data_IF_532473833565
#
_entry.id   IF_532473833565
#
_cell.length_a   1.000
_cell.length_b   1.000
_cell.length_c   1.000
_cell.angle_alpha   90.00
_cell.angle_beta   90.00
_cell.angle_gamma   90.00
#
_symmetry.space_group_name_H-M   'P 1'
#
loop_
_entity.id
_entity.type
_entity.pdbx_description
1 polymer ?
#
# COMPACT_ATOMS: atom_id res chain seq x y z
N UNK A 1 5.07 46.94 -9.12
CA UNK A 1 3.81 46.78 -10.27
C UNK A 1 2.72 45.26 -9.81
N UNK A 2 1.45 45.61 -10.41
CA UNK A 2 0.31 45.15 -10.20
C UNK A 2 -0.82 44.98 -11.60
N UNK A 3 -1.08 43.81 -11.85
CA UNK A 3 -1.75 43.81 -13.24
C UNK A 3 -1.27 44.79 -14.27
N UNK A 4 -0.08 44.88 -14.49
CA UNK A 4 0.75 46.00 -15.35
C UNK A 4 0.23 47.53 -15.47
N UNK A 5 0.20 47.78 -13.85
CA UNK A 5 -0.13 48.83 -13.32
C UNK A 5 1.45 49.41 -12.68
N UNK A 6 2.23 50.65 -12.84
CA UNK A 6 3.14 50.95 -11.49
C UNK A 6 2.25 51.58 -10.71
N UNK A 7 2.33 50.73 -9.09
CA UNK A 7 1.48 51.57 -8.42
C UNK A 7 2.06 52.61 -7.72
N UNK A 8 3.79 52.89 -7.53
CA UNK A 8 4.20 53.60 -7.13
C UNK A 8 5.77 53.05 -7.41
N UNK A 9 6.64 54.40 -7.49
CA UNK A 9 7.65 54.73 -7.91
C UNK A 9 9.13 55.91 -6.57
N UNK A 10 9.89 55.49 -6.02
CA UNK A 10 10.74 55.60 -5.58
C UNK A 10 11.81 54.89 -4.55
N UNK A 11 12.78 55.70 -4.48
CA UNK A 11 13.66 54.54 -3.31
C UNK A 11 12.73 54.07 -1.81
N UNK A 12 13.61 52.60 -1.25
CA UNK A 12 13.14 51.82 -0.47
C UNK A 12 12.34 52.52 0.41
N UNK A 13 13.72 53.03 1.17
CA UNK A 13 13.42 54.76 1.94
C UNK A 13 12.63 55.25 2.09
N UNK A 14 12.07 56.15 1.18
CA UNK A 14 10.72 57.13 0.75
C UNK A 14 9.58 56.82 0.85
N UNK A 15 9.98 55.26 0.03
CA UNK A 15 8.40 54.65 0.47
C UNK A 15 7.87 54.21 2.04
N UNK A 16 8.78 53.55 2.81
CA UNK A 16 8.34 53.22 3.91
C UNK A 16 8.04 54.59 4.50
N UNK A 17 8.31 55.54 4.38
CA UNK A 17 8.60 57.15 5.15
C UNK A 17 7.26 57.47 4.73
N UNK A 18 6.97 57.43 3.48
CA UNK A 18 5.60 57.74 2.89
C UNK A 18 4.52 56.87 3.08
N UNK A 19 4.36 55.36 3.04
CA UNK A 19 3.66 54.88 3.55
C UNK A 19 3.57 54.22 5.52
N UNK A 20 4.46 55.22 6.00
CA UNK A 20 4.67 54.81 7.53
C UNK A 20 4.17 53.11 7.59
N UNK A 21 5.29 52.24 6.63
CA UNK A 21 5.26 50.99 7.07
C UNK A 21 6.87 50.57 7.38
N UNK A 22 6.96 49.33 7.99
CA UNK A 22 7.99 48.93 8.72
C UNK A 22 9.17 48.32 7.94
N UNK A 23 8.48 47.51 6.45
CA UNK A 23 8.77 46.88 5.69
C UNK A 23 8.19 46.91 3.98
N UNK A 24 8.84 47.22 2.86
CA UNK A 24 8.66 47.76 2.01
C UNK A 24 7.04 46.30 1.41
N UNK A 25 7.32 44.86 2.08
CA UNK A 25 5.94 44.49 1.58
C UNK A 25 5.14 44.77 2.20
N UNK A 26 4.90 45.52 3.36
CA UNK A 26 3.70 46.03 4.15
C UNK A 26 2.89 47.09 3.03
N UNK A 27 4.25 48.19 2.26
CA UNK A 27 3.74 48.63 1.66
C UNK A 27 2.94 48.46 0.47
N UNK A 28 3.68 46.98 0.07
CA UNK A 28 2.90 46.72 -1.31
C UNK A 28 1.56 46.24 -1.08
N UNK A 29 1.51 45.73 -0.08
CA UNK A 29 0.08 45.27 0.33
C UNK A 29 -0.85 46.22 0.32
N UNK A 30 -0.46 47.03 1.51
CA UNK A 30 -1.69 48.14 1.37
C UNK A 30 -1.61 49.12 -0.15
N UNK A 31 -0.94 49.08 -1.04
CA UNK A 31 -0.82 49.49 -2.46
C UNK A 31 -2.02 48.58 -3.02
N UNK A 32 -1.67 46.97 -2.65
CA UNK A 32 -2.38 46.30 -3.85
C UNK A 32 -3.89 46.58 -3.04
N UNK A 33 -4.36 46.52 -1.87
CA UNK A 33 -5.72 46.88 -1.70
C UNK A 33 -6.41 47.70 -1.78
N UNK A 34 -4.98 48.99 -2.11
CA UNK A 34 -5.69 50.13 -2.13
C UNK A 34 -6.99 49.97 -3.85
N UNK A 35 -5.68 49.04 -4.83
CA UNK A 35 -6.01 49.30 -6.18
C UNK A 35 -6.93 48.42 -6.44
N UNK A 36 -8.00 47.44 -5.46
CA UNK A 36 -8.41 46.18 -5.22
C UNK A 36 -9.68 46.88 -5.06
N UNK A 37 -9.74 47.59 -4.13
CA UNK A 37 -10.94 48.66 -3.75
C UNK A 37 -11.32 49.45 -5.06
N UNK A 38 -10.53 49.62 -5.89
CA UNK A 38 -10.71 51.00 -6.39
C UNK A 38 -11.44 50.21 -8.30
N UNK A 39 -11.15 49.01 -8.23
CA UNK A 39 -11.65 48.00 -8.66
C UNK A 39 -13.23 47.32 -8.22
N UNK A 40 -13.60 47.61 -7.18
CA UNK A 40 -15.33 47.42 -6.57
C UNK A 40 -15.90 48.30 -6.32
N UNK A 41 -16.09 49.27 -7.12
CA UNK A 41 -16.94 50.50 -6.89
C UNK A 41 -18.33 49.86 -7.58
N UNK A 42 -18.86 48.78 -6.97
CA UNK A 42 -20.21 48.02 -7.07
C UNK A 42 -20.84 47.89 -5.65
N UNK A 43 -21.77 48.49 -5.30
CA UNK A 43 -21.85 48.24 -3.97
C UNK A 43 -22.96 46.89 -3.05
N UNK A 44 -21.98 46.76 -2.32
CA UNK A 44 -22.79 45.24 -1.93
C UNK A 44 -22.03 44.69 -0.51
N UNK A 45 -22.87 45.43 0.43
CA UNK A 45 -22.57 45.25 2.07
C UNK A 45 -21.73 43.55 2.35
N UNK A 46 -20.82 43.87 3.34
CA UNK A 46 -20.51 42.65 3.81
C UNK A 46 -19.54 43.11 4.64
N UNK A 47 -19.07 42.92 5.58
CA UNK A 47 -18.16 43.75 7.00
C UNK A 47 -16.65 42.30 6.81
N UNK A 48 -15.36 42.60 6.24
CA UNK A 48 -14.23 41.88 6.56
C UNK A 48 -13.44 42.61 6.94
N UNK A 49 -13.13 43.07 8.29
CA UNK A 49 -11.90 44.03 8.59
C UNK A 49 -10.86 43.32 9.18
N UNK A 50 -9.97 43.45 8.11
CA UNK A 50 -8.40 43.53 8.28
C UNK A 50 -7.85 44.84 8.24
N UNK A 51 -7.85 45.44 9.33
CA UNK A 51 -7.28 46.27 9.63
C UNK A 51 -5.41 46.31 9.49
N UNK A 52 -5.38 46.57 8.19
CA UNK A 52 -3.66 46.81 8.20
C UNK A 52 -3.75 48.23 8.25
N UNK A 53 -3.75 49.37 9.21
CA UNK A 53 -3.55 50.63 9.84
C UNK A 53 -1.91 50.55 9.49
N UNK A 54 -1.53 50.68 8.33
CA UNK A 54 -0.27 51.82 8.28
C UNK A 54 -0.72 53.88 8.73
N UNK A 55 -0.12 54.41 9.70
CA UNK A 55 -1.24 55.75 10.11
C UNK A 55 -0.18 56.61 8.73
N UNK A 56 -1.30 57.27 8.17
CA UNK A 56 -0.93 58.21 7.05
C UNK A 56 -0.70 59.69 7.92
N UNK A 57 0.11 60.14 8.09
CA UNK A 57 0.55 61.28 8.79
C UNK A 57 0.54 62.31 7.40
N UNK A 58 -0.77 63.02 7.31
CA UNK A 58 -0.62 64.33 6.53
C UNK A 58 0.50 65.17 7.33
N UNK A 59 1.14 65.84 6.47
CA UNK A 59 2.02 66.88 7.03
C UNK A 59 1.55 68.03 6.19
N UNK A 60 1.16 68.78 6.74
CA UNK A 60 0.82 70.11 6.16
C UNK A 60 1.83 71.07 6.15
N UNK A 61 1.75 71.65 5.24
CA UNK A 61 2.46 72.90 4.57
C UNK A 61 3.37 73.66 5.01
N UNK A 62 4.96 73.72 4.84
CA UNK A 62 5.73 75.20 4.25
C UNK A 62 6.16 75.49 3.17
N UNK A 63 5.81 76.72 2.31
CA UNK A 63 5.80 76.98 1.16
C UNK A 63 7.32 77.66 1.39
N UNK A 64 8.24 76.80 0.34
CA UNK A 64 9.42 77.50 0.02
C UNK A 64 10.04 77.57 -1.95
N UNK A 65 9.95 77.97 -2.11
CA UNK A 65 10.14 78.06 -3.66
C UNK A 65 11.61 77.76 -3.89
N UNK A 66 12.35 77.23 -4.42
CA UNK A 66 13.27 77.44 -5.95
C UNK A 66 12.94 77.45 -6.69
N UNK A 67 13.78 77.89 -8.04
CA UNK A 67 13.69 77.75 -9.37
C UNK A 67 13.72 76.40 -10.43
N UNK A 68 13.44 76.76 -11.80
CA UNK A 68 13.34 75.52 -12.32
C UNK A 68 14.32 74.57 -12.75
N UNK A 69 14.84 73.61 -12.45
CA UNK A 69 16.10 72.97 -12.68
C UNK A 69 15.06 71.93 -14.32
N UNK A 70 16.17 71.71 -14.81
CA UNK A 70 15.70 71.48 -16.36
C UNK A 70 15.03 69.89 -16.44
N UNK A 71 13.88 70.33 -16.87
CA UNK A 71 13.11 68.79 -17.47
C UNK A 71 13.95 67.68 -18.72
N UNK A 72 14.60 66.93 -17.95
CA UNK A 72 14.87 65.99 -18.75
C UNK A 72 13.51 65.13 -19.31
N UNK A 73 13.53 65.34 -20.57
CA UNK A 73 12.71 64.59 -21.43
C UNK A 73 12.65 63.32 -21.49
N UNK A 74 11.41 62.74 -20.13
CA UNK A 74 11.33 61.36 -20.18
C UNK A 74 10.81 60.63 -21.67
N UNK A 75 11.96 60.22 -22.50
CA UNK A 75 10.90 59.52 -23.50
C UNK A 75 9.56 58.13 -22.81
N UNK A 76 8.99 58.86 -23.58
CA UNK A 76 7.77 57.84 -23.82
C UNK A 76 8.01 56.57 -24.05
N UNK A 77 8.57 55.77 -23.18
CA UNK A 77 8.58 54.25 -23.24
C UNK A 77 7.27 53.50 -23.87
N UNK A 78 7.10 53.01 -24.94
CA UNK A 78 6.18 52.41 -25.08
C UNK A 78 5.92 51.56 -24.31
N UNK A 79 4.44 51.24 -23.19
CA UNK A 79 4.38 50.35 -22.68
C UNK A 79 3.53 49.52 -23.22
N UNK A 80 4.75 48.51 -23.38
CA UNK A 80 4.24 47.33 -23.74
C UNK A 80 2.98 46.63 -23.08
N UNK A 81 1.85 46.52 -23.27
CA UNK A 81 0.53 46.05 -22.38
C UNK A 81 0.27 44.28 -23.26
N UNK A 82 1.55 43.86 -22.61
CA UNK A 82 1.40 42.39 -22.76
C UNK A 82 0.25 42.23 -22.34
N UNK A 83 -1.22 42.03 -22.86
CA UNK A 83 -2.09 41.19 -22.58
C UNK A 83 -1.68 39.89 -22.04
N UNK A 84 -1.09 39.52 -21.26
CA UNK A 84 -0.67 37.88 -20.57
C UNK A 84 -1.93 37.27 -20.52
N UNK A 85 -1.90 35.76 -22.06
CA UNK A 85 -3.32 35.66 -21.61
C UNK A 85 -3.26 34.57 -20.64
N UNK A 86 -4.92 33.80 -20.15
CA UNK A 86 -3.98 32.40 -19.16
C UNK A 86 -3.22 31.46 -19.76
N UNK A 87 -3.24 31.15 -21.17
CA UNK A 87 -2.06 30.22 -21.77
C UNK A 87 -1.15 30.60 -21.26
N UNK A 88 -0.32 31.83 -21.56
CA UNK A 88 1.23 32.44 -21.55
C UNK A 88 1.01 32.19 -20.52
N UNK A 89 0.29 32.62 -19.16
CA UNK A 89 0.80 32.27 -17.67
C UNK A 89 0.81 30.53 -17.12
N UNK A 90 0.08 30.01 -17.65
CA UNK A 90 0.22 28.69 -17.59
C UNK A 90 1.67 28.01 -17.87
N UNK A 91 1.54 28.25 -18.87
CA UNK A 91 3.16 27.37 -19.95
C UNK A 91 4.18 28.17 -19.01
N UNK A 92 4.29 29.44 -18.08
CA UNK A 92 5.26 29.57 -17.51
C UNK A 92 5.20 29.23 -16.31
N UNK A 93 3.98 28.70 -15.88
CA UNK A 93 4.16 27.94 -14.67
C UNK A 93 4.53 26.74 -14.47
N UNK A 94 3.63 26.31 -15.74
CA UNK A 94 4.32 24.27 -16.19
C UNK A 94 5.69 24.69 -16.02
N UNK A 95 6.76 25.11 -16.87
CA UNK A 95 7.64 25.55 -17.40
C UNK A 95 8.89 25.59 -16.18
N UNK A 96 8.45 26.78 -15.11
CA UNK A 96 8.95 26.94 -13.63
C UNK A 96 8.84 25.44 -13.30
N UNK A 97 7.82 24.88 -13.23
CA UNK A 97 7.59 23.68 -12.16
C UNK A 97 8.42 22.42 -12.66
N UNK A 98 8.43 22.96 -14.34
CA UNK A 98 9.26 21.22 -14.63
C UNK A 98 10.93 21.28 -14.45
N UNK A 99 11.21 22.45 -14.68
CA UNK A 99 12.91 22.95 -14.08
C UNK A 99 13.29 22.91 -13.18
N UNK A 100 12.26 22.72 -12.09
CA UNK A 100 12.03 22.92 -10.96
C UNK A 100 12.58 21.26 -10.18
N UNK A 101 12.01 20.45 -10.80
CA UNK A 101 11.81 18.72 -10.40
C UNK A 101 13.40 18.69 -11.27
N UNK A 102 13.19 18.73 -12.39
CA UNK A 102 14.71 18.30 -12.90
C UNK A 102 15.93 18.92 -12.31
N UNK A 103 15.82 20.38 -12.25
CA UNK A 103 16.78 20.57 -11.36
C UNK A 103 17.48 20.06 -9.84
N UNK A 104 16.65 19.65 -9.43
CA UNK A 104 16.79 18.75 -8.07
C UNK A 104 16.95 17.22 -8.40
N UNK A 105 17.86 16.58 -8.44
CA UNK A 105 18.31 15.45 -9.33
C UNK A 105 17.80 14.21 -8.17
N UNK A 106 18.57 14.85 -6.81
CA UNK A 106 18.02 14.16 -5.39
C UNK A 106 16.89 13.61 -5.46
N UNK A 107 16.23 14.75 -5.44
CA UNK A 107 14.38 14.83 -5.20
C UNK A 107 13.88 13.75 -5.93
N UNK A 108 14.39 13.76 -7.73
CA UNK A 108 13.50 13.04 -8.38
C UNK A 108 14.27 11.41 -8.03
N UNK A 109 15.46 11.68 -8.44
CA UNK A 109 15.98 10.16 -7.57
C UNK A 109 14.77 9.56 -6.76
N UNK A 110 15.06 10.22 -5.08
CA UNK A 110 14.10 9.45 -4.73
C UNK A 110 12.71 8.82 -4.98
N UNK A 111 12.20 10.12 -5.82
CA UNK A 111 10.90 9.82 -6.39
C UNK A 111 10.53 8.53 -7.04
N UNK A 112 11.63 7.87 -7.74
CA UNK A 112 11.40 6.95 -8.87
C UNK A 112 12.19 5.84 -7.85
N UNK A 113 13.03 5.99 -6.86
CA UNK A 113 13.75 4.72 -6.65
C UNK A 113 12.90 4.32 -5.36
N UNK A 114 11.78 5.32 -4.88
CA UNK A 114 11.25 4.90 -3.55
C UNK A 114 10.39 3.65 -3.95
N UNK A 115 9.08 3.95 -5.28
CA UNK A 115 7.78 2.83 -5.28
C UNK A 115 8.88 1.24 -6.23
N UNK A 116 9.98 1.69 -6.62
CA UNK A 116 10.42 0.19 -6.81
C UNK A 116 10.77 -0.59 -5.47
N UNK A 117 11.54 -0.13 -4.56
CA UNK A 117 12.63 -0.12 -2.89
C UNK A 117 11.17 -0.80 -2.16
N UNK A 118 10.17 0.03 -2.42
CA UNK A 118 8.66 -0.69 -1.65
C UNK A 118 8.17 -1.85 -2.18
N UNK A 119 8.31 -1.93 -3.36
CA UNK A 119 7.29 -2.97 -4.28
C UNK A 119 8.30 -4.30 -4.08
N UNK A 120 9.80 -4.09 -4.24
CA UNK A 120 10.52 -5.52 -4.06
C UNK A 120 10.27 -5.58 -2.59
N UNK A 121 10.32 -4.68 -1.60
CA UNK A 121 10.39 -4.85 -0.10
C UNK A 121 9.07 -6.12 0.20
N UNK A 122 8.23 -5.62 -0.29
CA UNK A 122 7.14 -6.33 -0.63
C UNK A 122 6.91 -8.04 -0.73
N UNK A 123 7.58 -7.52 -1.98
CA UNK A 123 7.58 -9.49 -2.74
C UNK A 123 8.37 -10.14 -2.06
N UNK A 124 9.25 -9.47 -1.60
CA UNK A 124 10.31 -10.18 -0.83
C UNK A 124 9.79 -10.89 0.46
N UNK A 125 9.63 -9.70 1.32
CA UNK A 125 8.62 -10.44 3.03
C UNK A 125 7.30 -10.82 3.09
N UNK A 126 6.77 -10.78 1.80
CA UNK A 126 5.30 -11.35 1.75
C UNK A 126 4.44 -12.10 0.41
N UNK A 127 5.72 -11.99 -0.79
CA UNK A 127 5.40 -12.52 -2.12
C UNK A 127 5.63 -13.91 -2.14
N UNK A 128 6.25 -14.69 -0.77
CA UNK A 128 6.87 -16.20 -1.06
C UNK A 128 6.16 -16.86 0.34
N UNK A 129 5.80 -18.33 -0.28
CA UNK A 129 5.43 -19.11 0.37
C UNK A 129 6.10 -19.02 1.55
N UNK A 130 5.65 -19.15 3.16
CA UNK A 130 6.61 -19.39 4.35
C UNK A 130 7.22 -20.74 4.10
N UNK A 131 8.70 -20.54 4.38
CA UNK A 131 9.52 -21.55 4.39
C UNK A 131 10.51 -21.95 5.67
N UNK A 132 10.70 -23.56 5.44
CA UNK A 132 11.26 -23.84 6.82
C UNK A 132 10.24 -23.90 7.90
N UNK A 133 9.21 -23.83 8.17
CA UNK A 133 8.20 -24.06 8.97
C UNK A 133 9.12 -25.24 9.87
N UNK A 134 8.51 -25.37 11.35
CA UNK A 134 9.22 -26.32 12.02
C UNK A 134 7.86 -27.21 12.90
N UNK A 135 7.43 -28.42 12.27
CA UNK A 135 6.59 -28.82 13.25
C UNK A 135 7.06 -30.09 14.10
N UNK A 136 6.55 -30.49 15.18
CA UNK A 136 6.52 -31.31 15.92
C UNK A 136 5.52 -32.82 16.02
N UNK A 137 6.20 -33.55 15.69
CA UNK A 137 5.70 -34.75 15.64
C UNK A 137 5.40 -35.74 16.48
N UNK A 138 4.45 -36.24 17.11
CA UNK A 138 4.24 -37.22 18.17
C UNK A 138 3.36 -37.99 17.72
N UNK A 139 4.15 -39.43 17.28
CA UNK A 139 3.68 -40.31 16.65
C UNK A 139 3.40 -41.80 17.40
N UNK A 140 2.88 -42.21 17.93
CA UNK A 140 2.59 -43.46 18.71
C UNK A 140 2.10 -44.55 17.87
N UNK A 141 1.56 -44.30 16.85
CA UNK A 141 1.60 -45.91 15.55
C UNK A 141 3.05 -46.28 15.04
N UNK A 142 4.43 -45.28 15.18
CA UNK A 142 5.53 -45.66 15.02
C UNK A 142 6.13 -47.14 16.22
N UNK A 143 5.08 -47.05 17.16
CA UNK A 143 5.77 -48.19 18.34
C UNK A 143 7.48 -47.25 19.05
N UNK A 144 8.05 -48.28 19.33
CA UNK A 144 9.66 -48.49 19.60
C UNK A 144 10.38 -46.98 18.77
N UNK A 145 9.60 -46.81 17.59
CA UNK A 145 10.98 -45.97 16.87
C UNK A 145 11.13 -44.79 16.79
N UNK A 146 12.38 -43.88 16.49
CA UNK A 146 12.65 -42.90 16.95
C UNK A 146 12.02 -41.18 16.16
N UNK A 147 12.08 -42.30 14.47
CA UNK A 147 11.56 -41.50 13.74
C UNK A 147 11.06 -42.24 12.23
N UNK A 148 10.44 -41.32 11.55
CA UNK A 148 9.56 -42.50 10.52
C UNK A 148 10.94 -43.00 9.20
N UNK A 149 12.29 -42.40 9.08
CA UNK A 149 13.07 -42.58 8.53
C UNK A 149 13.76 -44.43 9.41
N UNK A 150 13.46 -44.00 10.20
CA UNK A 150 14.39 -45.24 11.10
C UNK A 150 12.94 -46.36 10.88
N UNK A 151 11.66 -45.92 11.06
CA UNK A 151 10.83 -47.04 10.91
C UNK A 151 10.79 -47.68 9.28
N UNK A 152 11.05 -46.55 8.39
CA UNK A 152 10.69 -47.26 7.05
C UNK A 152 12.17 -47.96 7.05
N UNK A 153 13.02 -48.14 7.35
CA UNK A 153 13.90 -48.42 7.52
C UNK A 153 14.54 -50.41 7.54
N UNK A 154 13.01 -50.46 8.59
CA UNK A 154 12.83 -51.49 8.94
C UNK A 154 11.34 -52.36 8.65
N UNK A 155 10.93 -51.13 8.33
CA UNK A 155 8.86 -52.03 7.81
C UNK A 155 8.85 -51.19 7.41
N UNK A 156 7.82 -51.98 5.85
CA UNK A 156 7.30 -51.25 4.45
C UNK A 156 6.61 -50.48 5.10
N UNK A 157 6.52 -49.26 4.23
CA UNK A 157 5.12 -48.03 4.58
C UNK A 157 4.17 -48.25 3.58
N UNK A 158 3.30 -47.87 3.84
CA UNK A 158 1.86 -47.69 3.07
C UNK A 158 1.27 -49.48 2.65
N UNK A 159 0.60 -49.39 1.62
CA UNK A 159 0.20 -50.58 1.08
C UNK A 159 0.97 -51.87 0.97
N UNK A 160 0.81 -53.14 1.24
CA UNK A 160 1.57 -54.35 1.49
C UNK A 160 0.52 -55.22 0.63
N UNK A 161 0.68 -55.44 -0.88
CA UNK A 161 -0.22 -56.57 -1.12
C UNK A 161 0.32 -58.02 -1.12
N UNK A 162 -0.58 -58.53 -0.47
CA UNK A 162 -0.35 -60.34 -0.33
C UNK A 162 -1.85 -60.99 -0.66
N UNK A 163 -1.49 -62.81 -1.26
CA UNK A 163 -2.65 -63.11 -2.25
C UNK A 163 -3.78 -62.90 -2.71
N UNK A 164 -4.18 -62.37 -1.80
CA UNK A 164 -5.37 -61.43 -1.97
C UNK A 164 -6.19 -60.34 -1.18
N UNK A 165 -5.38 -59.87 -0.20
CA UNK A 165 -5.89 -58.99 0.59
C UNK A 165 -4.73 -57.87 0.63
N UNK A 166 -5.21 -56.50 0.83
CA UNK A 166 -4.29 -55.45 0.93
C UNK A 166 -3.96 -54.69 2.63
N UNK A 167 -2.94 -55.05 3.07
CA UNK A 167 -2.60 -54.67 4.42
C UNK A 167 -1.94 -53.00 4.03
N UNK A 168 -2.54 -52.66 5.17
CA UNK A 168 -2.07 -51.33 5.90
C UNK A 168 -0.94 -51.50 6.45
N UNK A 169 0.54 -50.52 6.63
CA UNK A 169 1.36 -50.31 7.49
C UNK A 169 1.87 -49.09 7.73
N UNK A 170 2.08 -48.54 8.87
CA UNK A 170 2.65 -47.22 9.09
C UNK A 170 2.19 -46.25 8.26
N UNK A 171 1.17 -46.26 8.17
CA UNK A 171 0.40 -45.27 7.31
C UNK A 171 0.19 -43.66 7.64
N UNK A 172 0.96 -43.47 9.08
CA UNK A 172 1.16 -42.08 9.90
C UNK A 172 2.52 -41.43 9.17
N UNK A 173 3.42 -42.70 8.90
CA UNK A 173 4.89 -42.56 8.38
C UNK A 173 4.72 -42.34 7.04
N UNK A 174 3.92 -42.85 6.32
CA UNK A 174 3.62 -42.82 4.61
C UNK A 174 3.08 -41.28 4.49
N UNK A 175 2.01 -41.06 5.20
CA UNK A 175 1.66 -40.02 5.30
C UNK A 175 2.64 -38.91 5.44
N UNK A 176 3.47 -38.78 6.39
CA UNK A 176 4.04 -37.49 6.95
C UNK A 176 5.23 -37.17 5.48
N UNK A 177 5.25 -38.55 5.23
CA UNK A 177 6.75 -38.63 4.02
C UNK A 177 5.76 -38.29 3.07
N UNK A 178 4.74 -38.24 1.82
CA UNK A 178 3.79 -37.85 1.28
C UNK A 178 3.48 -36.42 1.25
N UNK A 179 3.15 -36.03 2.58
CA UNK A 179 3.07 -34.53 2.82
C UNK A 179 3.79 -33.81 2.61
N UNK A 180 5.56 -34.46 3.34
CA UNK A 180 6.88 -33.63 2.77
C UNK A 180 6.84 -33.54 1.70
N UNK A 181 6.43 -34.55 0.36
CA UNK A 181 6.86 -34.48 -0.83
C UNK A 181 5.97 -33.78 -1.90
N UNK A 182 4.72 -33.72 -1.59
CA UNK A 182 3.66 -33.02 -2.08
C UNK A 182 3.63 -31.89 -2.15
N UNK A 183 4.11 -31.04 -1.35
CA UNK A 183 4.38 -29.13 -1.08
C UNK A 183 5.43 -28.88 -1.24
N UNK A 184 5.20 -27.42 -1.80
CA UNK A 184 6.11 -26.57 -2.32
C UNK A 184 7.06 -26.20 -0.87
N UNK A 185 6.41 -26.00 -0.20
CA UNK A 185 6.35 -25.80 1.41
C UNK A 185 7.10 -27.05 1.95
N UNK A 186 9.00 -26.55 2.16
CA UNK A 186 9.47 -27.62 2.94
C UNK A 186 9.27 -27.40 4.53
N UNK A 187 8.64 -28.21 5.46
CA UNK A 187 8.23 -28.76 6.91
C UNK A 187 9.68 -29.66 6.98
N UNK A 188 10.46 -28.90 8.29
CA UNK A 188 11.02 -29.60 9.61
C UNK A 188 10.30 -30.21 10.57
N UNK A 189 10.15 -31.72 10.19
CA UNK A 189 10.42 -32.31 11.68
C UNK A 189 10.86 -32.51 12.54
N UNK A 190 10.43 -32.40 14.04
CA UNK A 190 10.74 -32.48 15.27
C UNK A 190 10.57 -33.18 15.78
N UNK A 191 10.52 -34.66 16.31
CA UNK A 191 9.74 -35.58 16.78
C UNK A 191 10.17 -35.65 18.58
N UNK A 192 8.80 -35.80 19.12
CA UNK A 192 8.52 -35.76 20.27
C UNK A 192 8.15 -37.10 21.20
N UNK A 193 8.52 -37.29 22.14
CA UNK A 193 7.80 -38.66 22.72
C UNK A 193 6.61 -38.66 23.10
N UNK A 194 6.48 -37.21 23.61
CA UNK A 194 4.89 -36.65 24.67
C UNK A 194 5.07 -35.35 23.92
N UNK A 195 3.51 -35.65 24.34
CA UNK A 195 2.73 -34.49 23.54
C UNK A 195 2.89 -32.87 24.63
N UNK A 196 2.90 -33.28 25.73
CA UNK A 196 3.22 -31.88 26.56
C UNK A 196 4.24 -31.31 26.70
N UNK A 197 6.00 -31.90 26.02
CA UNK A 197 6.91 -31.77 25.83
C UNK A 197 6.59 -30.75 24.06
N UNK A 198 5.93 -31.63 23.20
CA UNK A 198 5.61 -30.65 21.98
C UNK A 198 4.89 -29.40 22.32
N UNK A 199 3.63 -29.51 23.17
CA UNK A 199 2.91 -28.74 23.07
C UNK A 199 3.93 -27.46 23.82
N UNK A 200 5.20 -27.93 24.74
CA UNK A 200 5.24 -26.64 25.76
C UNK A 200 6.28 -25.97 24.35
N UNK A 201 6.68 -26.62 23.48
CA UNK A 201 7.75 -26.19 22.68
C UNK A 201 6.85 -25.14 21.60
N UNK A 202 5.68 -25.51 21.38
CA UNK A 202 4.82 -24.30 20.65
C UNK A 202 4.39 -23.20 21.76
N UNK A 203 4.16 -23.52 22.62
CA UNK A 203 4.46 -21.84 23.90
C UNK A 203 5.22 -21.19 23.68
N UNK A 204 6.52 -21.69 23.61
CA UNK A 204 7.72 -20.68 23.63
C UNK A 204 7.91 -20.74 22.16
N UNK A 205 6.86 -20.82 21.08
CA UNK A 205 7.23 -20.09 19.70
C UNK A 205 8.31 -20.96 18.69
N UNK A 206 8.86 -22.19 19.48
CA UNK A 206 10.04 -22.85 18.44
C UNK A 206 9.21 -23.50 17.63
N UNK A 207 8.11 -23.82 17.74
CA UNK A 207 7.41 -25.38 16.67
C UNK A 207 6.08 -24.24 16.51
N UNK A 208 5.41 -24.17 14.91
CA UNK A 208 3.99 -23.59 14.82
C UNK A 208 3.49 -24.45 14.59
N UNK A 209 3.31 -26.00 15.09
CA UNK A 209 2.36 -26.58 15.28
C UNK A 209 2.60 -28.24 15.89
N UNK A 210 1.86 -28.88 16.25
CA UNK A 210 2.26 -30.60 16.32
C UNK A 210 1.29 -31.41 15.70
N UNK A 211 2.06 -32.28 15.10
CA UNK A 211 0.87 -33.46 14.45
C UNK A 211 0.96 -34.08 15.79
N UNK A 212 -0.04 -35.44 15.80
CA UNK A 212 -0.24 -36.19 16.49
C UNK A 212 -0.96 -37.16 16.05
N UNK A 213 -0.40 -38.90 15.97
CA UNK A 213 -0.77 -39.91 15.40
C UNK A 213 -1.30 -41.00 16.65
N UNK A 214 -2.43 -41.26 17.02
CA UNK A 214 -2.68 -42.25 17.78
C UNK A 214 -1.59 -43.61 17.86
N UNK A 215 -1.83 -44.68 18.90
CA UNK A 215 -0.66 -45.73 18.55
C UNK A 215 -1.89 -46.71 17.70
N UNK A 216 -3.12 -46.65 17.80
CA UNK A 216 -3.40 -47.84 16.64
C UNK A 216 -4.01 -47.21 15.32
N UNK A 217 -3.64 -45.58 14.79
CA UNK A 217 -3.82 -45.27 13.80
C UNK A 217 -3.98 -45.66 12.48
N UNK A 218 -3.24 -46.73 12.30
CA UNK A 218 -3.20 -47.67 10.74
C UNK A 218 -4.13 -48.35 10.90
N UNK A 219 -3.97 -49.42 12.06
CA UNK A 219 -5.35 -50.41 12.53
C UNK A 219 -6.71 -49.24 12.17
N UNK A 220 -7.10 -48.34 13.30
CA UNK A 220 -8.13 -47.80 13.35
C UNK A 220 -8.30 -46.83 12.00
N UNK A 221 -7.62 -46.96 11.07
CA UNK A 221 -7.91 -46.33 9.81
C UNK A 221 -8.05 -47.65 8.70
N UNK A 222 -7.56 -48.94 9.09
CA UNK A 222 -8.24 -50.42 8.34
C UNK A 222 -9.79 -50.46 8.71
N UNK A 223 -9.74 -50.92 10.21
CA UNK A 223 -10.93 -50.40 10.65
C UNK A 223 -12.30 -49.87 9.99
N UNK A 224 -11.91 -48.51 10.32
CA UNK A 224 -12.95 -48.00 9.52
C UNK A 224 -13.47 -47.97 8.01
N UNK A 225 -12.07 -48.06 6.76
CA UNK A 225 -12.46 -49.02 5.81
C UNK A 225 -13.20 -50.12 5.41
N UNK A 226 -13.45 -50.83 6.63
CA UNK A 226 -14.07 -52.32 6.65
C UNK A 226 -15.14 -51.77 7.43
N UNK A 227 -15.47 -51.01 8.33
CA UNK A 227 -16.67 -51.20 9.28
C UNK A 227 -17.95 -49.83 8.75
N UNK A 228 -17.18 -49.39 7.74
CA UNK A 228 -17.78 -47.71 7.37
C UNK A 228 -18.79 -46.97 8.14
N UNK A 229 -19.88 -47.44 8.45
CA UNK A 229 -21.03 -46.91 9.30
C UNK A 229 -20.85 -47.29 10.99
N UNK A 230 -20.15 -48.58 10.72
CA UNK A 230 -20.74 -49.19 12.12
C UNK A 230 -19.33 -49.35 12.88
N UNK A 231 -18.46 -48.31 12.45
CA UNK A 231 -17.25 -48.22 13.20
C UNK A 231 -17.26 -47.41 14.38
N UNK A 232 -16.59 -48.34 15.38
CA UNK A 232 -16.90 -47.49 17.14
C UNK A 232 -16.57 -46.43 17.01
N UNK A 233 -16.65 -45.65 18.19
CA UNK A 233 -16.40 -44.21 18.44
C UNK A 233 -14.86 -44.07 18.80
N UNK A 234 -14.13 -45.24 19.57
CA UNK A 234 -13.06 -45.49 19.42
C UNK A 234 -12.39 -45.57 18.52
N UNK A 235 -12.43 -46.11 17.45
CA UNK A 235 -11.95 -46.33 16.14
C UNK A 235 -11.85 -45.02 15.07
N UNK A 236 -13.41 -44.51 15.28
CA UNK A 236 -13.20 -43.05 14.69
C UNK A 236 -11.77 -41.91 15.33
N UNK A 237 -12.07 -41.55 16.47
CA UNK A 237 -11.35 -41.21 17.36
C UNK A 237 -9.58 -41.54 17.13
N UNK A 238 -9.28 -42.85 16.69
CA UNK A 238 -7.87 -43.38 16.72
C UNK A 238 -7.34 -43.08 15.42
N UNK A 239 -8.61 -43.14 14.82
CA UNK A 239 -7.92 -42.55 13.01
C UNK A 239 -7.49 -41.14 13.14
N UNK A 240 -7.75 -40.26 13.61
CA UNK A 240 -7.92 -38.49 13.42
C UNK A 240 -6.48 -38.40 13.79
N UNK A 241 -6.18 -37.30 12.39
CA UNK A 241 -4.85 -36.80 12.98
C UNK A 241 -5.18 -35.64 13.69
N UNK A 242 -4.80 -35.33 14.91
CA UNK A 242 -4.86 -34.37 15.73
C UNK A 242 -3.99 -33.16 15.56
N UNK A 243 -4.82 -32.20 15.29
CA UNK A 243 -3.40 -30.98 14.73
C UNK A 243 -3.53 -29.96 15.69
N UNK A 244 -2.56 -29.01 16.36
CA UNK A 244 -3.32 -28.11 17.34
C UNK A 244 -1.70 -27.44 16.48
N UNK A 245 -1.81 -26.01 16.06
CA UNK A 245 -1.31 -25.05 15.55
C UNK A 245 -1.28 -23.41 15.87
N UNK A 246 0.03 -23.03 16.00
CA UNK A 246 0.10 -21.53 16.55
C UNK A 246 -0.63 -20.50 15.46
N UNK A 247 -1.75 -20.28 16.00
CA UNK A 247 -2.84 -19.47 15.04
C UNK A 247 -2.76 -17.66 14.77
N UNK A 248 -1.10 -17.32 15.91
CA UNK A 248 -0.33 -15.89 15.92
C UNK A 248 -0.52 -15.11 14.39
N UNK A 249 -0.32 -15.97 14.02
CA UNK A 249 -0.11 -16.02 12.27
C UNK A 249 -1.57 -16.42 11.57
N UNK A 250 -2.38 -16.03 11.48
CA UNK A 250 -3.44 -16.71 11.21
C UNK A 250 -3.40 -17.00 9.11
N UNK A 251 -2.93 -16.17 8.98
CA UNK A 251 -2.84 -16.40 7.42
C UNK A 251 -2.35 -17.59 7.49
N UNK A 252 -0.79 -17.57 7.54
CA UNK A 252 0.29 -18.85 7.81
C UNK A 252 -0.55 -20.06 8.19
N UNK A 253 -1.18 -19.99 9.56
CA UNK A 253 -2.13 -21.32 9.63
C UNK A 253 -3.02 -21.76 9.28
N UNK A 254 -4.18 -20.71 8.64
CA UNK A 254 -4.60 -20.92 7.41
C UNK A 254 -4.33 -21.74 6.17
N UNK A 255 -3.43 -21.43 5.77
CA UNK A 255 -2.77 -22.03 4.68
C UNK A 255 -2.14 -23.35 4.95
N UNK A 256 -1.46 -23.69 6.22
CA UNK A 256 -1.11 -24.60 6.75
C UNK A 256 -2.76 -25.61 7.06
N UNK A 257 -3.47 -25.26 7.45
CA UNK A 257 -4.99 -25.96 7.61
C UNK A 257 -5.03 -26.45 6.20
N UNK A 258 -5.07 -25.89 4.97
CA UNK A 258 -5.80 -25.81 3.93
C UNK A 258 -5.22 -27.07 3.00
N UNK A 259 -3.60 -27.19 3.21
CA UNK A 259 -2.42 -27.97 2.60
C UNK A 259 -2.76 -29.01 3.22
N UNK A 260 -3.03 -29.02 4.65
CA UNK A 260 -3.25 -30.23 5.44
C UNK A 260 -4.45 -31.13 4.78
N UNK A 261 -5.25 -30.29 5.04
CA UNK A 261 -6.63 -30.80 4.17
C UNK A 261 -6.75 -32.00 2.61
N UNK A 262 -5.67 -31.09 1.73
CA UNK A 262 -5.49 -31.10 0.54
C UNK A 262 -4.64 -33.08 0.47
N UNK A 263 -3.61 -32.72 1.43
CA UNK A 263 -2.75 -33.91 1.55
C UNK A 263 -3.50 -35.02 2.23
N UNK A 264 -4.26 -35.14 3.10
CA UNK A 264 -4.86 -35.92 3.31
C UNK A 264 -5.91 -36.46 2.61
N UNK A 265 -6.89 -36.07 1.54
CA UNK A 265 -7.67 -36.24 0.56
C UNK A 265 -6.58 -36.99 0.02
N UNK A 266 -5.37 -36.32 -0.60
CA UNK A 266 -4.80 -36.58 -2.00
C UNK A 266 -4.45 -37.99 -1.19
N UNK A 267 -3.80 -38.57 0.18
CA UNK A 267 -3.10 -39.40 0.62
C UNK A 267 -4.03 -40.77 0.60
N UNK A 268 -5.60 -40.22 0.96
CA UNK A 268 -6.61 -41.59 1.62
C UNK A 268 -6.71 -42.05 -0.46
N UNK A 269 -7.16 -41.14 -1.37
CA UNK A 269 -7.44 -41.40 -2.42
C UNK A 269 -6.41 -42.03 -2.97
N UNK A 270 -5.32 -42.28 -2.63
CA UNK A 270 -3.68 -43.11 -3.42
C UNK A 270 -4.03 -44.30 -2.56
N UNK A 271 -4.27 -44.23 -1.14
CA UNK A 271 -4.40 -45.42 -0.90
C UNK A 271 -5.24 -46.53 -0.66
N UNK A 272 -6.10 -46.04 -1.36
CA UNK A 272 -7.57 -46.66 -1.83
C UNK A 272 -7.40 -47.23 -3.47
N UNK A 273 -6.46 -46.16 -4.58
CA UNK A 273 -6.51 -46.25 -5.32
C UNK A 273 -5.71 -48.36 -5.73
N UNK A 274 -4.47 -47.82 -4.56
CA UNK A 274 -3.44 -48.82 -4.76
C UNK A 274 -3.91 -49.89 -4.24
N UNK A 275 -4.80 -50.12 -2.63
CA UNK A 275 -5.92 -51.26 -2.86
C UNK A 275 -7.07 -51.73 -3.80
N UNK A 276 -6.70 -51.19 -5.03
CA UNK A 276 -8.13 -51.29 -6.21
C UNK A 276 -9.38 -51.07 -5.41
N UNK A 277 -9.80 -50.36 -4.45
CA UNK A 277 -11.04 -49.61 -3.95
C UNK A 277 -11.30 -48.26 -4.90
N UNK A 278 -12.61 -47.88 -4.86
CA UNK A 278 -12.93 -46.49 -5.63
C UNK A 278 -12.07 -45.29 -4.83
N UNK A 279 -11.50 -44.86 -5.15
CA UNK A 279 -11.03 -43.35 -4.47
C UNK A 279 -11.73 -42.56 -4.22
N UNK A 280 -13.30 -43.07 -4.77
CA UNK A 280 -14.08 -41.51 -4.33
C UNK A 280 -15.12 -41.56 -3.16
N UNK A 281 -14.79 -43.03 -2.41
CA UNK A 281 -15.11 -43.30 -0.87
C UNK A 281 -14.82 -42.32 -0.10
N UNK A 282 -13.39 -42.14 -0.32
CA UNK A 282 -12.56 -41.00 0.76
C UNK A 282 -12.76 -39.64 0.08
N UNK A 283 -13.30 -39.64 -1.01
CA UNK A 283 -13.74 -37.87 -0.76
C UNK A 283 -14.82 -37.51 -0.06
N UNK A 284 -15.61 -36.37 0.00
CA UNK A 284 -16.53 -35.77 0.36
C UNK A 284 -17.67 -35.21 -0.93
N UNK A 285 -18.61 -35.61 -0.70
CA UNK A 285 -19.82 -35.32 -1.73
C UNK A 285 -19.61 -34.41 -2.43
N UNK A 286 -18.53 -32.77 -2.11
CA UNK A 286 -18.64 -31.61 -2.55
C UNK A 286 -17.94 -31.44 -3.60
N UNK A 287 -17.66 -31.48 -4.87
CA UNK A 287 -16.52 -31.06 -5.71
C UNK A 287 -16.88 -29.38 -6.07
N UNK A 288 -15.46 -29.08 -5.86
CA UNK A 288 -14.80 -27.63 -6.20
C UNK A 288 -14.51 -28.02 -7.51
N UNK A 289 -15.40 -27.34 -8.86
CA UNK A 289 -14.93 -27.35 -10.05
C UNK A 289 -13.72 -26.12 -10.84
N UNK A 290 -13.43 -26.48 -12.05
CA UNK A 290 -12.58 -25.02 -12.41
C UNK A 290 -13.31 -23.91 -12.35
N UNK A 291 -12.39 -22.91 -11.12
CA UNK A 291 -12.93 -21.61 -10.80
C UNK A 291 -12.98 -20.48 -12.29
N UNK A 292 -14.51 -19.97 -11.95
CA UNK A 292 -14.94 -19.36 -13.43
C UNK A 292 -14.13 -18.25 -13.35
N UNK A 293 -13.52 -17.41 -12.30
CA UNK A 293 -12.50 -16.55 -12.25
C UNK A 293 -11.66 -16.91 -11.36
N UNK A 294 -9.95 -16.82 -11.22
CA UNK A 294 -8.32 -17.02 -10.32
C UNK A 294 -8.32 -17.89 -10.21
N UNK A 295 -7.47 -18.49 -9.81
CA UNK A 295 -7.30 -19.72 -9.46
C UNK A 295 -7.07 -20.82 -8.28
N UNK A 296 -7.02 -22.10 -8.24
CA UNK A 296 -7.46 -22.46 -6.91
C UNK A 296 -5.91 -22.62 -6.34
N UNK A 297 -4.82 -22.32 -6.65
CA UNK A 297 -3.31 -22.51 -6.05
C UNK A 297 -3.27 -21.13 -6.41
N UNK A 298 -4.03 -19.89 -5.63
CA UNK A 298 -2.96 -18.44 -5.69
C UNK A 298 -2.53 -18.30 -4.58
N UNK A 299 -0.96 -17.81 -4.44
CA UNK A 299 0.15 -17.11 -2.93
C UNK A 299 -0.91 -16.35 -2.76
N UNK A 300 -0.65 -16.35 -1.32
CA UNK A 300 -0.80 -14.97 -0.42
C UNK A 300 -0.57 -13.56 -1.40
N UNK A 301 0.76 -13.76 -1.53
CA UNK A 301 1.16 -12.59 -1.83
C UNK A 301 0.77 -11.95 -3.13
N UNK A 302 0.16 -12.77 -4.00
CA UNK A 302 -0.70 -12.43 -5.64
C UNK A 302 -1.78 -12.32 -5.47
N UNK A 303 -2.93 -12.42 -4.39
CA UNK A 303 -4.03 -11.98 -3.94
C UNK A 303 -3.69 -10.66 -2.92
N UNK A 304 -2.66 -10.17 -2.40
CA UNK A 304 -2.59 -9.09 -1.73
C UNK A 304 -2.16 -8.00 -2.41
N UNK A 305 -1.14 -8.29 -3.58
CA UNK A 305 -0.59 -7.40 -4.55
C UNK A 305 -1.23 -6.61 -4.94
N UNK A 306 -2.14 -6.35 -5.47
CA UNK A 306 -3.56 -5.13 -6.59
C UNK A 306 -3.95 -4.86 -5.33
N UNK A 307 -4.00 -4.78 -4.20
CA UNK A 307 -4.43 -3.94 -3.04
C UNK A 307 -3.19 -2.77 -2.53
N UNK A 308 -2.13 -3.73 -2.59
CA UNK A 308 -0.86 -2.69 -1.93
C UNK A 308 -0.36 -1.76 -3.02
N UNK A 309 -0.58 -2.51 -4.14
CA UNK A 309 -0.11 -1.31 -5.44
C UNK A 309 -1.05 0.00 -6.01
N UNK A 310 -2.01 -0.49 -5.40
CA UNK A 310 -3.38 0.79 -5.39
C UNK A 310 -2.81 1.90 -4.14
N UNK A 311 -2.66 1.45 -3.10
CA UNK A 311 -2.25 1.98 -1.81
C UNK A 311 -1.47 2.81 -1.76
N UNK A 312 -0.14 1.79 -2.31
CA UNK A 312 1.02 2.71 -2.48
C UNK A 312 1.12 3.53 -3.60
N UNK A 313 0.42 3.89 -4.90
CA UNK A 313 0.47 4.73 -5.64
C UNK A 313 -0.85 5.90 -5.01
N UNK A 314 -1.33 5.80 -4.06
CA UNK A 314 -1.96 6.93 -3.47
C UNK A 314 -0.69 7.00 -2.44
N UNK A 315 -0.31 6.81 -1.66
CA UNK A 315 0.07 7.55 -0.50
C UNK A 315 1.52 8.69 -1.18
N UNK A 316 1.79 7.39 -2.17
CA UNK A 316 3.54 8.24 -3.22
C UNK A 316 2.32 10.10 -3.74
N UNK A 317 1.28 9.66 -4.41
CA UNK A 317 0.76 11.05 -4.84
C UNK A 317 0.19 12.20 -3.90
N UNK A 318 -0.16 11.57 -3.09
CA UNK A 318 -0.48 12.27 -1.71
C UNK A 318 0.92 12.65 -0.74
N UNK A 319 2.12 12.26 -0.76
CA UNK A 319 3.59 12.61 -0.19
C UNK A 319 3.79 13.53 -1.43
N UNK A 320 4.43 13.14 -2.48
CA UNK A 320 5.33 13.78 -2.96
C UNK A 320 4.06 15.68 -3.28
N UNK A 321 2.95 15.16 -3.36
CA UNK A 321 1.81 16.64 -3.87
C UNK A 321 2.58 17.29 -2.56
N UNK A 322 1.97 16.86 -1.50
CA UNK A 322 2.04 17.64 -0.05
C UNK A 322 3.38 18.37 0.18
N UNK A 323 4.71 17.81 -0.19
CA UNK A 323 6.01 17.94 -0.20
C UNK A 323 6.45 19.51 -0.94
N UNK A 324 5.85 18.96 -2.58
CA UNK A 324 6.17 20.17 -3.53
C UNK A 324 5.35 21.70 -2.73
N UNK A 325 4.28 21.66 -2.27
CA UNK A 325 3.23 22.64 -2.08
C UNK A 325 3.89 23.02 -0.69
N UNK A 326 4.45 22.41 0.13
CA UNK A 326 4.75 22.83 1.89
C UNK A 326 6.05 23.62 1.33
N UNK A 327 6.86 22.86 0.24
CA UNK A 327 8.36 23.62 -0.48
C UNK A 327 8.25 25.13 -0.38
N UNK A 328 7.32 25.11 -1.64
CA UNK A 328 6.88 26.26 -2.38
C UNK A 328 6.31 27.35 -1.42
N UNK A 329 5.52 27.20 -0.35
CA UNK A 329 5.23 28.64 0.42
C UNK A 329 6.31 28.67 1.67
N UNK A 330 7.36 27.56 1.87
CA UNK A 330 8.44 27.64 2.89
C UNK A 330 9.85 28.62 1.69
N UNK A 331 9.59 28.24 1.16
CA UNK A 331 10.71 29.61 -0.09
C UNK A 331 10.66 30.75 -0.27
N UNK A 332 8.54 31.35 -0.08
CA UNK A 332 8.02 31.94 -0.38
C UNK A 332 7.93 32.45 -1.72
N UNK A 333 8.07 31.26 -2.43
CA UNK A 333 7.50 31.43 -4.18
C UNK A 333 6.16 31.30 -4.46
N UNK A 334 5.63 30.40 -3.78
CA UNK A 334 3.50 31.07 -3.72
C UNK A 334 2.96 32.22 -3.45
N UNK A 335 3.59 33.11 -2.45
CA UNK A 335 2.90 34.49 -2.61
C UNK A 335 4.01 35.59 -3.44
N UNK A 336 5.27 35.18 -3.69
CA UNK A 336 5.71 36.14 -5.17
C UNK A 336 4.70 36.12 -6.29
N UNK A 337 4.23 34.42 -6.78
CA UNK A 337 3.59 34.44 -7.44
C UNK A 337 2.13 34.62 -7.86
N UNK A 338 1.49 35.00 -6.61
CA UNK A 338 0.26 35.52 -6.15
C UNK A 338 0.26 37.23 -6.56
N UNK A 339 1.71 38.09 -5.92
CA UNK A 339 2.01 38.88 -5.88
C UNK A 339 1.98 39.75 -7.72
N UNK A 340 2.43 38.46 -8.23
CA UNK A 340 2.59 38.74 -9.97
C UNK A 340 1.31 38.54 -10.85
N UNK A 341 0.40 38.60 -10.07
CA UNK A 341 -1.03 38.56 -10.38
C UNK A 341 -1.51 37.31 -11.00
N UNK A 342 -0.98 35.66 -10.82
CA UNK A 342 -1.43 34.64 -10.78
C UNK A 342 -2.15 34.14 -9.87
N UNK A 343 -3.57 33.40 -10.56
CA UNK A 343 -4.40 33.07 -9.44
C UNK A 343 -4.05 31.84 -8.93
N UNK A 344 -4.71 31.70 -7.57
CA UNK A 344 -4.64 30.46 -7.00
C UNK A 344 -4.51 29.18 -7.73
N UNK A 345 -6.32 29.43 -8.48
CA UNK A 345 -6.21 27.87 -9.17
C UNK A 345 -5.42 27.81 -10.47
N UNK A 346 -4.77 29.16 -11.09
CA UNK A 346 -3.81 28.72 -11.91
C UNK A 346 -2.23 27.86 -11.23
N UNK A 347 -2.48 28.52 -10.48
CA UNK A 347 -0.82 27.78 -9.66
C UNK A 347 -1.18 26.39 -9.65
N UNK A 348 -2.25 25.88 -8.36
CA UNK A 348 -2.89 25.04 -8.14
C UNK A 348 -2.89 23.89 -9.49
N UNK A 349 -3.44 24.52 -10.25
CA UNK A 349 -3.58 23.16 -11.84
C UNK A 349 -2.60 23.12 -12.29
N UNK A 350 -1.61 24.20 -12.52
CA UNK A 350 0.36 24.10 -13.18
C UNK A 350 0.54 22.99 -12.05
N UNK A 351 0.76 22.99 -10.54
CA UNK A 351 1.16 21.35 -9.52
C UNK A 351 0.43 20.23 -10.46
N UNK A 352 -1.21 20.25 -9.98
CA UNK A 352 -2.15 19.04 -10.65
C UNK A 352 -1.20 18.39 -12.35
N UNK A 353 -1.31 19.34 -12.89
CA UNK A 353 -0.72 19.14 -14.37
C UNK A 353 1.03 18.73 -14.34
N UNK A 354 2.22 19.27 -13.42
CA UNK A 354 3.52 19.03 -13.35
C UNK A 354 3.21 17.34 -12.46
N UNK A 355 2.92 17.45 -11.78
CA UNK A 355 2.75 16.19 -10.72
C UNK A 355 2.16 15.03 -11.63
N UNK A 356 1.19 15.17 -12.29
CA UNK A 356 0.49 14.45 -13.08
C UNK A 356 1.37 13.49 -13.87
N UNK A 357 1.92 14.54 -14.36
CA UNK A 357 3.41 13.61 -15.24
C UNK A 357 4.23 13.20 -14.58
N UNK A 358 4.50 13.80 -13.65
CA UNK A 358 5.30 12.14 -12.69
C UNK A 358 4.84 11.10 -12.56
N UNK A 359 3.39 11.39 -11.96
CA UNK A 359 2.65 10.40 -11.64
C UNK A 359 2.49 9.41 -12.35
N UNK A 360 2.13 9.81 -13.80
CA UNK A 360 1.99 8.56 -15.00
C UNK A 360 3.30 7.94 -14.86
N UNK A 361 4.43 8.39 -14.77
CA UNK A 361 5.66 7.79 -14.85
C UNK A 361 5.51 7.05 -13.58
N UNK A 362 5.86 7.10 -12.65
CA UNK A 362 5.90 6.26 -11.42
C UNK A 362 4.41 5.36 -11.89
N UNK A 363 3.51 5.38 -12.16
CA UNK A 363 2.63 4.50 -12.35
C UNK A 363 3.14 3.36 -13.30
N UNK A 364 3.61 3.94 -14.21
CA UNK A 364 4.39 2.91 -15.83
C UNK A 364 5.26 1.68 -15.04
N UNK A 365 6.10 2.66 -14.21
CA UNK A 365 7.01 1.96 -13.16
C UNK A 365 6.90 1.11 -12.67
N UNK A 366 5.95 1.27 -11.89
CA UNK A 366 5.09 0.46 -10.60
C UNK A 366 4.67 -0.96 -11.64
N UNK A 367 4.05 -0.56 -12.46
CA UNK A 367 3.61 -1.66 -13.52
C UNK A 367 4.82 -2.45 -14.31
N UNK A 368 5.19 -1.72 -14.45
CA UNK A 368 6.82 -2.94 -15.29
C UNK A 368 7.25 -3.38 -14.23
N UNK A 369 7.82 -2.83 -12.99
CA UNK A 369 8.16 -3.37 -11.65
C UNK A 369 7.37 -5.16 -11.19
N UNK A 370 5.99 -4.44 -11.23
CA UNK A 370 5.49 -5.47 -10.66
C UNK A 370 5.05 -6.68 -11.54
N UNK A 371 4.66 -6.52 -12.93
CA UNK A 371 4.72 -7.45 -13.93
C UNK A 371 5.44 -7.82 -14.46
N UNK A 372 6.63 -7.07 -14.68
CA UNK A 372 7.74 -7.71 -15.62
C UNK A 372 8.93 -8.54 -14.71
N UNK A 373 9.65 -7.81 -13.64
CA UNK A 373 10.09 -8.17 -12.37
C UNK A 373 9.50 -9.29 -11.70
N UNK A 374 8.13 -9.15 -11.26
CA UNK A 374 7.51 -10.30 -10.06
C UNK A 374 6.52 -11.35 -10.96
N UNK A 375 6.58 -11.02 -12.37
CA UNK A 375 5.26 -12.11 -13.01
C UNK A 375 4.49 -11.82 -13.00
N UNK A 376 3.50 -10.85 -11.73
CA UNK A 376 2.44 -10.71 -11.58
C UNK A 376 1.39 -11.48 -12.92
N UNK A 377 0.35 -12.11 -12.85
CA UNK A 377 -0.50 -12.60 -13.54
C UNK A 377 -1.47 -11.78 -13.85
N UNK A 378 -1.60 -10.93 -15.13
CA UNK A 378 -3.11 -10.11 -15.49
C UNK A 378 -4.16 -10.86 -16.36
N UNK A 379 -5.13 -11.23 -15.80
CA UNK A 379 -6.16 -11.93 -16.65
C UNK A 379 -6.66 -10.88 -17.48
N UNK A 380 -6.56 -9.63 -17.12
CA UNK A 380 -7.73 -8.32 -17.40
C UNK A 380 -6.82 -7.65 -18.33
N UNK A 381 -7.42 -6.32 -19.14
CA UNK A 381 -6.61 -5.53 -19.84
C UNK A 381 -5.68 -4.92 -19.14
N UNK A 382 -4.70 -4.46 -19.74
CA UNK A 382 -3.39 -3.63 -19.04
C UNK A 382 -3.72 -1.87 -19.64
N UNK A 383 -4.27 -1.45 -19.91
CA UNK A 383 -5.02 -0.52 -20.06
C UNK A 383 -6.09 0.01 -18.79
N UNK A 384 -7.02 -1.31 -18.54
CA UNK A 384 -7.95 -0.48 -17.03
C UNK A 384 -7.08 -0.72 -16.03
N UNK A 385 -6.15 -1.82 -16.16
CA UNK A 385 -5.35 -1.47 -14.50
C UNK A 385 -4.70 -0.34 -14.66
N UNK A 386 -4.08 0.18 -15.36
CA UNK A 386 -3.32 1.67 -15.36
C UNK A 386 -4.52 2.71 -15.48
N UNK A 387 -5.40 2.78 -16.17
CA UNK A 387 -6.67 3.50 -15.86
C UNK A 387 -7.09 3.60 -14.29
N UNK A 388 -7.61 2.63 -14.13
CA UNK A 388 -8.16 2.48 -12.43
C UNK A 388 -6.72 3.40 -11.32
N UNK A 389 -5.52 3.11 -11.64
CA UNK A 389 -4.41 3.36 -11.19
C UNK A 389 -4.00 4.99 -11.28
N UNK A 390 -3.93 5.27 -12.33
CA UNK A 390 -4.06 6.91 -12.59
C UNK A 390 -5.35 7.45 -12.03
N UNK A 391 -6.30 6.77 -12.34
CA UNK A 391 -7.81 7.50 -11.50
C UNK A 391 -7.30 7.59 -9.33
N UNK A 392 -6.48 6.66 -9.21
CA UNK A 392 -6.32 6.46 -7.69
C UNK A 392 -5.28 7.25 -7.57
N UNK A 393 -4.57 7.52 -8.25
CA UNK A 393 -3.40 8.73 -8.24
C UNK A 393 -3.55 10.16 -8.10
N UNK A 394 -4.62 10.28 -9.06
CA UNK A 394 -5.28 11.86 -9.22
C UNK A 394 -6.25 11.96 -7.75
N UNK A 395 -6.73 11.18 -7.01
CA UNK A 395 -7.21 10.87 -5.78
C UNK A 395 -5.92 11.53 -4.79
N UNK A 396 -5.20 10.83 -4.91
CA UNK A 396 -4.27 10.86 -4.18
C UNK A 396 -3.42 12.54 -3.65
N UNK A 397 -3.45 12.56 -5.29
CA UNK A 397 -2.75 14.29 -5.57
C UNK A 397 -4.22 15.36 -4.67
N UNK A 398 -5.20 15.02 -5.14
CA UNK A 398 -6.28 16.00 -4.91
C UNK A 398 -6.30 16.20 -3.18
N UNK A 399 -6.19 14.99 -2.51
CA UNK A 399 -6.65 14.53 -1.10
C UNK A 399 -4.89 15.32 -0.96
N UNK A 400 -3.56 15.34 -1.07
CA UNK A 400 -2.46 16.17 -0.83
C UNK A 400 -2.71 17.81 -1.38
N UNK A 401 -3.29 18.12 -1.85
CA UNK A 401 -3.24 19.71 -2.22
C UNK A 401 -4.31 20.18 -1.22
N UNK A 402 -5.55 19.20 -0.89
CA UNK A 402 -7.01 19.42 0.33
C UNK A 402 -6.04 19.98 1.88
N UNK A 403 -5.05 18.77 1.42
CA UNK A 403 -4.45 18.74 3.11
C UNK A 403 -3.71 20.18 3.59
N UNK A 404 -3.24 20.80 2.50
CA UNK A 404 -2.55 21.83 2.86
C UNK A 404 -3.13 23.59 2.61
N UNK A 405 -4.38 23.49 1.93
CA UNK A 405 -4.94 24.35 1.33
C UNK A 405 -5.68 25.68 2.47
N UNK A 406 -5.86 24.66 3.63
CA UNK A 406 -7.04 25.17 4.39
C UNK A 406 -7.30 24.33 5.40
N UNK A 407 -7.15 23.55 6.11
CA UNK A 407 -7.34 22.45 6.71
C UNK A 407 -5.77 21.87 7.53
N UNK A 408 -5.98 22.38 8.82
CA UNK A 408 -5.32 21.64 9.61
C UNK A 408 -5.43 20.69 10.30
N UNK A 409 -5.81 19.07 9.08
CA UNK A 409 -5.42 18.24 9.68
C UNK A 409 -4.62 17.90 10.65
N UNK A 410 -4.03 17.67 11.65
CA UNK A 410 -3.22 17.11 12.04
C UNK A 410 -3.03 15.69 11.18
N UNK A 411 -1.60 15.98 10.62
CA UNK A 411 -1.20 14.96 10.09
C UNK A 411 -1.23 13.36 10.86
N UNK A 412 -1.63 13.27 12.06
CA UNK A 412 -1.98 11.75 12.53
C UNK A 412 -3.08 11.33 12.06
N UNK A 413 -4.08 12.23 11.48
CA UNK A 413 -5.31 11.21 11.49
C UNK A 413 -5.33 11.10 10.00
N UNK A 414 -4.54 11.14 8.62
CA UNK A 414 -4.35 10.73 7.72
C UNK A 414 -3.25 9.34 7.31
N UNK A 415 -2.66 9.64 8.40
CA UNK A 415 -2.00 7.96 8.90
C UNK A 415 -3.25 6.67 9.78
N UNK A 416 -4.24 7.16 10.30
CA UNK A 416 -4.94 6.57 11.19
C UNK A 416 -6.46 5.96 9.91
N UNK A 417 -6.90 6.40 8.97
CA UNK A 417 -7.76 6.03 7.99
C UNK A 417 -6.86 5.62 6.58
N UNK A 418 -6.01 4.36 7.13
CA UNK A 418 -6.24 3.40 5.56
C UNK A 418 -7.60 3.43 5.04
N UNK A 419 -7.30 3.53 3.54
CA UNK A 419 -8.57 3.50 2.41
C UNK A 419 -8.93 2.08 2.51
N UNK A 420 -9.46 1.75 3.64
CA UNK A 420 -10.43 0.51 4.14
C UNK A 420 -11.58 0.53 3.33
N UNK A 421 -11.91 0.50 2.11
CA UNK A 421 -12.73 -0.10 1.25
C UNK A 421 -12.50 -1.77 0.54
N UNK A 422 -11.85 -2.09 0.98
CA UNK A 422 -11.52 -3.69 0.95
C UNK A 422 -11.06 -4.34 2.01
N UNK A 423 -11.21 -3.81 3.30
CA UNK A 423 -11.03 -4.63 4.35
C UNK A 423 -12.14 -4.85 5.87
N UNK A 424 -13.50 -4.74 5.04
CA UNK A 424 -14.56 -4.55 5.27
C UNK A 424 -14.80 -6.39 6.38
N UNK A 425 -14.18 -7.43 6.17
CA UNK A 425 -14.37 -8.75 6.58
C UNK A 425 -13.61 -9.21 7.92
N UNK A 426 -12.36 -8.51 7.88
CA UNK A 426 -11.34 -9.16 9.38
C UNK A 426 -11.72 -7.90 10.97
N UNK A 427 -12.52 -7.17 11.04
CA UNK A 427 -12.10 -7.19 12.55
C UNK A 427 -13.73 -6.64 13.21
N UNK A 428 -14.80 -6.86 13.45
CA UNK A 428 -15.93 -6.81 14.36
C UNK A 428 -15.31 -7.80 15.66
N UNK A 429 -14.84 -6.80 16.71
CA UNK A 429 -14.97 -7.62 17.85
C UNK A 429 -16.55 -8.16 18.22
N UNK A 430 -16.47 -9.31 18.80
CA UNK A 430 -17.62 -10.52 19.15
C UNK A 430 -17.82 -9.51 20.36
N UNK A 431 -18.67 -8.63 20.73
CA UNK A 431 -19.51 -8.49 21.67
C UNK A 431 -20.91 -8.42 21.75
N UNK A 432 -21.39 -9.14 22.00
CA UNK A 432 -23.00 -9.32 22.92
C UNK A 432 -23.08 -10.54 22.45
#
# INVERSE_FOLDING_TARGET
>A
MRNGKLLDEGPPSLLLTRYKCSTIEQVFLLLSSKQDRKLQDVPTDGNLNVDVRCDVIRSEESESHPKPEKQLSFRKGYAYQSKSTRFTRMKSLLVKNILRVVRHPGGLGFTFILPVLEIITFFMTIGGNPQNLRFGIVNEDMGNFSNCNDYASHMPTGVVYTDNDCIFRGLSCHFLTDFYNSLDVKYNYVYYNDLDSAMKSVKEGNLIGVLYFAENFTESFTARLELGQDADEYVLDSHEIKIWLDMTNGQTAYLIQQQMYDSYFNFSQKILKDCGLNPKVATIPVAFHTPVYGSLSSNYGTFIAPGVIVTLIFFLAVTVTSIVIITERDEGVWDRTLVSGVTTTEILLSHLLTQGLVMILQTLEVMVTSFGLFGLKCHGSFFTVLLLLLVQGLCGMCTGMVAHTGFQFPFTATLSCPPTMFQWEVSCPSSF
#
